data_IF_578262501987
#
_entry.id   IF_578262501987
#
_cell.length_a   1.000
_cell.length_b   1.000
_cell.length_c   1.000
_cell.angle_alpha   90.00
_cell.angle_beta   90.00
_cell.angle_gamma   90.00
#
_symmetry.space_group_name_H-M   'P 1'
#
loop_
_entity.id
_entity.type
_entity.pdbx_description
1 polymer ?
#
# COMPACT_ATOMS: atom_id res chain seq x y z
N UNK A 1 -2.85 12.06 -12.25
CA UNK A 1 -3.32 12.39 -10.47
C UNK A 1 -2.52 12.63 -9.91
N UNK A 2 -2.98 13.26 -8.13
CA UNK A 2 -1.57 13.43 -7.07
C UNK A 2 -1.58 12.25 -6.54
N UNK A 3 0.24 11.93 -6.57
CA UNK A 3 0.40 10.92 -5.45
C UNK A 3 0.19 10.86 -3.92
N UNK A 4 -0.48 10.02 -3.44
CA UNK A 4 -0.54 9.36 -2.13
C UNK A 4 0.54 8.82 -1.22
N UNK A 5 0.95 9.45 -0.39
CA UNK A 5 1.83 8.87 0.87
C UNK A 5 1.27 8.60 1.86
N UNK A 6 1.11 7.23 2.00
CA UNK A 6 0.71 6.00 2.84
C UNK A 6 1.22 6.11 3.67
N UNK A 7 1.20 5.65 5.27
CA UNK A 7 1.87 5.16 6.24
C UNK A 7 1.39 3.62 6.49
N UNK A 8 1.77 2.41 6.67
CA UNK A 8 1.15 0.94 6.33
C UNK A 8 1.54 0.47 7.45
N UNK A 9 1.07 -0.24 8.62
CA UNK A 9 1.60 -1.08 9.74
C UNK A 9 1.05 -2.35 8.86
N UNK A 10 2.25 -3.33 8.86
CA UNK A 10 2.08 -4.59 8.61
C UNK A 10 2.60 -5.28 9.83
N UNK A 11 1.62 -6.29 10.16
CA UNK A 11 1.83 -7.32 11.30
C UNK A 11 1.76 -8.58 10.63
N UNK A 12 2.50 -9.49 10.14
CA UNK A 12 2.19 -10.92 9.48
C UNK A 12 1.84 -11.87 10.22
N UNK A 13 1.99 -11.99 11.52
CA UNK A 13 1.34 -13.01 12.11
C UNK A 13 -0.10 -12.53 12.73
N UNK A 14 -0.59 -11.27 12.80
CA UNK A 14 -1.21 -11.05 13.50
C UNK A 14 -2.89 -10.54 12.89
N UNK A 15 -2.71 -9.51 11.35
CA UNK A 15 -3.36 -9.01 10.63
C UNK A 15 -3.18 -8.68 9.03
N UNK A 16 -3.81 -8.55 8.67
CA UNK A 16 -3.70 -7.97 7.04
C UNK A 16 -3.20 -6.39 7.36
N UNK A 17 -2.39 -5.53 6.46
CA UNK A 17 -1.83 -4.60 6.70
C UNK A 17 -2.87 -3.87 6.17
N UNK A 18 -2.73 -2.49 7.28
CA UNK A 18 -3.87 -1.84 7.21
C UNK A 18 -3.27 0.07 7.13
N UNK A 19 -3.66 0.78 6.61
CA UNK A 19 -3.22 2.41 6.63
C UNK A 19 -3.57 2.97 8.15
N UNK A 20 -2.46 3.17 8.28
CA UNK A 20 -2.40 4.17 9.70
C UNK A 20 -1.95 5.83 9.61
N UNK A 21 -1.41 5.94 8.13
CA UNK A 21 -1.73 7.57 7.38
C UNK A 21 -1.60 7.64 6.38
N UNK A 22 -1.94 8.74 6.19
CA UNK A 22 -2.05 9.35 4.55
C UNK A 22 -1.86 10.90 4.71
N UNK A 23 -0.91 11.40 3.48
CA UNK A 23 -0.97 12.63 3.04
C UNK A 23 -1.35 12.48 1.52
N UNK A 24 -2.19 13.47 1.38
CA UNK A 24 -2.66 13.44 -0.14
C UNK A 24 -3.91 13.75 -0.09
N UNK A 25 -4.64 14.10 -1.03
CA UNK A 25 -6.10 14.47 -1.42
C UNK A 25 -7.09 13.37 -1.75
N UNK A 26 -7.43 12.37 -0.89
CA UNK A 26 -7.95 11.02 -1.27
C UNK A 26 -9.64 10.94 -0.71
N UNK A 27 -9.98 10.44 -1.43
CA UNK A 27 -11.93 9.52 -0.89
C UNK A 27 -11.71 8.74 0.01
N UNK A 28 -12.12 8.17 0.87
CA UNK A 28 -12.67 6.95 1.50
C UNK A 28 -12.48 6.06 0.93
N UNK A 29 -13.10 6.09 -0.18
CA UNK A 29 -13.11 4.88 -1.25
C UNK A 29 -12.17 4.68 -1.97
N UNK A 30 -10.95 5.59 -2.27
CA UNK A 30 -9.62 5.57 -2.65
C UNK A 30 -8.85 4.80 -1.53
N UNK A 31 -9.06 4.91 -0.30
CA UNK A 31 -8.29 4.31 0.92
C UNK A 31 -8.91 2.47 0.58
N UNK A 32 -10.34 2.77 0.57
CA UNK A 32 -10.57 1.04 0.35
C UNK A 32 -9.91 0.36 -0.34
N UNK A 33 -9.77 1.21 -1.80
CA UNK A 33 -9.51 0.48 -2.56
C UNK A 33 -8.06 0.27 -2.71
N UNK A 34 -7.35 0.89 -2.45
CA UNK A 34 -5.71 1.01 -2.28
C UNK A 34 -5.46 -0.20 -0.72
N UNK A 35 -6.46 0.09 0.08
CA UNK A 35 -5.79 -1.06 1.22
C UNK A 35 -5.67 -2.59 0.80
N UNK A 36 -7.38 -2.97 0.18
CA UNK A 36 -7.85 -3.74 -0.92
C UNK A 36 -6.38 -4.52 -2.02
N UNK A 37 -6.12 -3.22 -2.47
CA UNK A 37 -5.13 -3.93 -3.75
C UNK A 37 -3.24 -4.07 -2.92
N UNK A 38 -3.26 -3.62 -1.74
CA UNK A 38 -2.04 -4.00 -1.21
C UNK A 38 -2.59 -5.53 -0.17
N UNK A 39 -3.69 -5.52 0.42
CA UNK A 39 -3.93 -6.94 0.69
C UNK A 39 -3.81 -7.80 -0.46
N UNK A 40 -4.65 -7.92 -1.40
CA UNK A 40 -4.59 -8.62 -2.61
C UNK A 40 -2.95 -9.16 -3.34
N UNK A 41 -2.36 -7.91 -3.52
CA UNK A 41 -0.66 -7.75 -4.02
C UNK A 41 0.49 -7.61 -3.61
N UNK A 42 0.07 -7.89 -2.29
CA UNK A 42 1.18 -7.28 -1.32
C UNK A 42 2.63 -8.85 -1.70
N UNK A 43 2.42 -9.85 -2.12
CA UNK A 43 3.26 -10.89 -2.13
C UNK A 43 4.46 -10.78 -1.09
N UNK A 44 5.48 -11.55 -1.23
CA UNK A 44 6.51 -10.75 -0.72
C UNK A 44 7.16 -9.62 -0.94
N UNK A 45 6.57 -8.28 -1.35
CA UNK A 45 6.79 -6.77 -1.08
C UNK A 45 6.65 -6.79 0.43
N UNK A 46 6.32 -6.79 1.22
CA UNK A 46 5.97 -6.97 2.88
C UNK A 46 6.64 -7.84 3.50
N UNK A 47 8.01 -8.03 3.41
CA UNK A 47 8.20 -9.22 4.13
C UNK A 47 8.43 -9.86 5.79
N UNK A 48 8.14 -8.27 6.34
CA UNK A 48 8.67 -8.08 7.55
C UNK A 48 7.91 -7.16 8.48
N UNK A 49 7.45 -7.43 9.42
CA UNK A 49 6.54 -6.41 10.56
C UNK A 49 7.35 -5.23 10.65
N UNK A 50 6.58 -4.11 10.57
CA UNK A 50 7.09 -2.88 11.19
C UNK A 50 6.27 -1.83 10.21
N UNK A 51 6.77 -0.81 10.00
CA UNK A 51 6.01 0.13 9.38
C UNK A 51 6.40 0.83 7.82
N UNK A 52 5.92 0.76 6.85
CA UNK A 52 6.24 0.90 5.64
C UNK A 52 5.46 2.44 5.37
N UNK A 53 6.19 3.58 4.67
CA UNK A 53 5.77 4.34 3.83
C UNK A 53 6.09 3.67 2.47
N UNK A 54 4.52 4.00 1.65
CA UNK A 54 4.08 3.79 0.46
C UNK A 54 3.63 5.15 -0.27
N UNK A 55 4.24 4.70 -1.62
CA UNK A 55 3.52 5.86 -2.15
C UNK A 55 2.58 5.40 -3.27
N UNK A 56 1.50 5.68 -2.90
CA UNK A 56 -0.08 5.51 -4.38
C UNK A 56 -0.23 6.12 -5.26
N UNK A 57 -0.73 5.60 -6.23
CA UNK A 57 -0.73 6.36 -7.66
C UNK A 57 -2.28 5.47 -8.84
N UNK A 58 -2.70 6.56 -9.11
CA UNK A 58 -3.72 5.48 -9.90
C UNK A 58 -3.56 5.54 -11.41
N UNK A 59 -3.57 4.59 -11.84
CA UNK A 59 -3.09 4.01 -12.64
C UNK A 59 -4.25 4.08 -13.83
N UNK A 60 -4.53 4.87 -14.86
CA UNK A 60 -6.18 5.29 -15.57
C UNK A 60 -6.32 4.23 -16.82
N UNK A 61 -5.43 2.81 -16.36
CA UNK A 61 -5.61 1.94 -17.36
C UNK A 61 -5.20 2.17 -18.53
N UNK A 62 -4.47 1.08 -19.55
CA UNK A 62 -4.11 1.48 -21.23
C UNK A 62 -5.31 1.06 -21.73
N UNK A 63 -5.87 1.60 -22.97
CA UNK A 63 -6.96 1.11 -23.88
C UNK A 63 -6.19 1.47 -25.22
N UNK A 64 -6.31 0.02 -26.18
CA UNK A 64 -5.90 0.54 -27.45
C UNK A 64 -6.32 1.45 -28.16
N UNK A 65 -6.12 1.19 -30.03
CA UNK A 65 -7.16 1.84 -30.87
C UNK A 65 -8.46 1.86 -31.19
N UNK A 66 -9.25 1.23 -30.93
CA UNK A 66 -10.57 0.54 -30.89
C UNK A 66 -11.15 1.03 -29.45
N UNK A 67 -10.44 1.47 -27.95
CA UNK A 67 -11.15 1.81 -26.59
C UNK A 67 -10.80 0.66 -26.13
N UNK A 68 -10.56 -0.46 -26.58
CA UNK A 68 -10.55 -1.80 -26.09
C UNK A 68 -9.80 -1.98 -24.57
N UNK A 69 -9.86 -2.30 -23.39
CA UNK A 69 -9.14 -1.84 -22.49
C UNK A 69 -8.11 -3.02 -22.59
N UNK A 70 -6.74 -2.90 -22.87
CA UNK A 70 -5.73 -3.83 -22.64
C UNK A 70 -5.28 -3.78 -20.93
N UNK A 71 -4.91 -3.22 -20.35
CA UNK A 71 -4.46 -2.92 -19.38
C UNK A 71 -5.49 -2.51 -18.42
N UNK A 72 -6.27 -2.74 -16.73
CA UNK A 72 -7.10 -2.75 -16.19
C UNK A 72 -7.20 -1.42 -15.48
N UNK A 73 -7.78 -0.28 -15.20
CA UNK A 73 -7.06 0.85 -14.42
C UNK A 73 -7.13 0.22 -12.90
N UNK A 74 -6.19 0.73 -12.33
CA UNK A 74 -6.16 0.23 -10.35
C UNK A 74 -5.46 1.29 -9.97
N UNK A 75 -5.17 1.09 -8.58
CA UNK A 75 -3.93 1.41 -7.75
C UNK A 75 -2.94 0.56 -7.54
N UNK A 76 -1.94 1.42 -8.14
CA UNK A 76 -0.09 1.15 -8.21
C UNK A 76 0.00 1.26 -6.83
N UNK A 77 1.28 0.94 -6.12
CA UNK A 77 2.17 1.34 -4.98
C UNK A 77 3.86 0.97 -4.78
N UNK A 78 4.46 1.88 -4.19
CA UNK A 78 5.45 1.27 -4.65
C UNK A 78 6.27 1.54 -2.71
N UNK A 79 7.28 1.45 -2.32
CA UNK A 79 7.80 1.55 -0.60
C UNK A 79 8.71 2.38 -1.24
N UNK A 80 8.91 3.62 -0.20
CA UNK A 80 9.68 4.48 -0.42
C UNK A 80 10.28 4.69 1.15
N UNK A 81 10.29 4.09 2.58
CA UNK A 81 11.13 4.04 3.43
C UNK A 81 10.35 2.82 4.15
N UNK A 82 11.02 2.18 4.87
CA UNK A 82 10.58 0.90 5.94
C UNK A 82 11.27 1.34 7.01
N UNK A 83 10.62 0.96 8.16
CA UNK A 83 11.30 0.76 9.63
C UNK A 83 10.59 0.19 10.41
N UNK A 84 11.55 -1.35 10.65
CA UNK A 84 11.19 -2.02 11.54
C UNK A 84 10.91 -1.74 12.99
N UNK A 85 9.53 -2.64 14.31
CA UNK A 85 9.16 -2.25 15.14
C UNK A 85 10.57 -2.44 15.73
N UNK A 86 10.73 -1.38 16.17
CA UNK A 86 12.44 -1.63 17.52
C UNK A 86 11.56 -1.83 18.82
N UNK A 87 11.30 -2.79 18.76
CA UNK A 87 11.39 -3.74 20.30
C UNK A 87 12.54 -3.52 20.96
N UNK A 88 13.02 -2.99 21.64
CA UNK A 88 13.47 -2.66 22.75
C UNK A 88 13.76 -3.98 23.76
N UNK A 89 15.12 -4.14 24.38
CA UNK A 89 15.22 -5.34 24.82
C UNK A 89 14.12 -5.78 25.60
N UNK A 90 13.17 -5.36 25.75
CA UNK A 90 12.41 -6.26 26.83
C UNK A 90 11.72 -7.08 26.67
N UNK A 91 11.82 -7.50 25.51
CA UNK A 91 11.47 -9.36 24.90
C UNK A 91 12.21 -10.15 25.25
N UNK A 92 13.52 -9.77 26.57
CA UNK A 92 14.58 -11.18 26.91
C UNK A 92 14.46 -11.10 28.38
N UNK A 93 13.20 -11.12 28.99
CA UNK A 93 12.88 -11.70 30.41
C UNK A 93 12.02 -13.03 30.25
#
# INVERSE_FOLDING_TARGET
>A
MSKLTIDLLVMDDACDPYICGVRGACTIEDLQAIEKEIVENRGDHLPTDGTYTIEASFFEGQYGEYGRCELSPGWEWEIIEFSTFDFGEEAAQ
#
